data_IF_287043852342
#
_entry.id   IF_287043852342
#
_cell.length_a   1.000
_cell.length_b   1.000
_cell.length_c   1.000
_cell.angle_alpha   90.00
_cell.angle_beta   90.00
_cell.angle_gamma   90.00
#
_symmetry.space_group_name_H-M   'P 1'
#
loop_
_entity.id
_entity.type
_entity.pdbx_description
1 polymer ?
#
# COMPACT_ATOMS: atom_id res chain seq x y z
N UNK A 1 15.99 -11.83 2.77
CA UNK A 1 17.35 -11.64 2.31
C UNK A 1 17.96 -10.75 2.37
N UNK A 2 17.78 -9.80 2.59
CA UNK A 2 18.44 -8.07 3.09
C UNK A 2 19.65 -8.62 3.95
N UNK A 3 19.59 -8.75 4.91
CA UNK A 3 20.08 -8.90 6.23
C UNK A 3 21.31 -9.83 5.81
N UNK A 4 21.62 -10.75 4.78
CA UNK A 4 22.65 -11.94 4.48
C UNK A 4 23.63 -11.13 3.51
N UNK A 5 22.85 -10.16 2.80
CA UNK A 5 24.61 -9.38 1.46
C UNK A 5 25.42 -9.21 3.02
N UNK A 6 24.68 -8.92 4.23
CA UNK A 6 25.77 -8.58 5.06
C UNK A 6 26.76 -9.78 6.12
N UNK A 7 26.41 -10.99 5.34
CA UNK A 7 26.88 -11.86 5.89
C UNK A 7 26.89 -13.29 5.32
N UNK A 8 26.90 -13.15 3.93
CA UNK A 8 27.33 -13.60 2.30
C UNK A 8 28.42 -14.67 3.03
N UNK A 9 29.65 -14.43 3.45
CA UNK A 9 30.86 -15.37 3.73
C UNK A 9 30.66 -16.63 4.05
N UNK A 10 28.86 -16.96 4.72
CA UNK A 10 29.26 -17.77 5.82
C UNK A 10 27.96 -19.14 4.80
N UNK A 11 27.30 -18.49 3.70
CA UNK A 11 26.00 -18.87 3.25
C UNK A 11 26.40 -20.33 2.46
N UNK A 12 27.42 -20.34 1.91
CA UNK A 12 28.16 -22.12 1.65
C UNK A 12 28.58 -22.67 2.92
N UNK A 13 28.94 -22.41 4.01
CA UNK A 13 29.38 -22.71 5.06
C UNK A 13 27.98 -23.43 5.98
N UNK A 14 26.88 -22.95 5.74
CA UNK A 14 25.47 -23.19 6.80
C UNK A 14 25.12 -24.38 6.06
N UNK A 15 25.53 -26.07 6.30
CA UNK A 15 24.50 -26.71 5.72
C UNK A 15 23.16 -26.50 5.62
N UNK A 16 23.08 -27.12 3.82
CA UNK A 16 20.95 -26.96 4.23
C UNK A 16 20.31 -27.72 4.63
N UNK A 17 19.26 -27.38 5.36
CA UNK A 17 18.70 -28.96 5.99
C UNK A 17 17.68 -28.46 5.61
N UNK A 18 16.51 -27.62 4.36
CA UNK A 18 15.19 -27.91 3.69
C UNK A 18 15.59 -28.88 2.58
N UNK A 19 14.24 -29.23 1.93
CA UNK A 19 14.08 -29.78 0.61
C UNK A 19 14.53 -29.23 -0.44
N UNK A 20 14.77 -29.66 -1.44
CA UNK A 20 15.29 -28.70 -2.29
C UNK A 20 13.70 -27.89 -2.79
N UNK A 21 12.53 -28.76 -2.65
CA UNK A 21 11.03 -28.14 -2.73
C UNK A 21 10.65 -27.54 -2.09
N UNK A 22 11.00 -26.40 -1.20
CA UNK A 22 10.75 -25.77 0.13
C UNK A 22 11.23 -24.34 -0.19
N UNK A 23 11.17 -23.84 -2.00
CA UNK A 23 11.32 -22.83 -2.36
C UNK A 23 12.73 -22.00 -1.32
N UNK A 24 13.57 -22.54 -0.55
CA UNK A 24 14.30 -21.30 0.32
C UNK A 24 15.10 -22.43 0.63
N UNK A 25 16.61 -21.84 1.19
CA UNK A 25 17.92 -22.62 1.63
C UNK A 25 17.57 -22.41 3.25
N UNK A 26 18.47 -23.11 3.85
CA UNK A 26 18.39 -22.78 5.78
C UNK A 26 19.11 -21.51 5.68
N UNK A 27 20.35 -21.28 4.59
CA UNK A 27 20.70 -19.57 4.65
C UNK A 27 19.75 -18.80 5.04
N UNK A 28 18.37 -18.52 3.51
CA UNK A 28 18.14 -17.65 3.13
C UNK A 28 16.78 -17.70 3.97
N UNK A 29 16.35 -18.87 4.77
CA UNK A 29 15.58 -18.78 5.86
C UNK A 29 15.77 -18.19 7.11
N UNK A 30 17.06 -17.95 7.56
CA UNK A 30 17.32 -17.21 8.61
C UNK A 30 17.97 -16.59 8.50
N UNK A 31 18.22 -15.97 7.29
CA UNK A 31 18.14 -14.10 7.03
C UNK A 31 17.22 -13.51 6.70
N UNK A 32 15.64 -14.16 6.34
CA UNK A 32 14.50 -13.51 6.43
C UNK A 32 14.25 -13.65 7.80
N UNK A 33 14.32 -14.58 8.71
CA UNK A 33 13.86 -14.51 10.01
C UNK A 33 14.63 -13.19 10.90
N UNK A 34 15.89 -13.58 11.07
CA UNK A 34 16.57 -12.17 11.71
C UNK A 34 15.82 -11.15 11.40
N UNK A 35 15.83 -10.80 9.71
CA UNK A 35 15.00 -9.60 9.33
C UNK A 35 13.58 -8.97 9.79
N UNK A 36 12.58 -10.23 10.05
CA UNK A 36 11.45 -9.92 10.32
C UNK A 36 11.75 -9.97 11.78
N UNK A 37 12.42 -10.75 12.71
CA UNK A 37 13.04 -10.49 13.93
C UNK A 37 13.11 -8.84 14.84
N UNK A 38 14.01 -8.62 13.63
CA UNK A 38 14.91 -6.67 13.77
C UNK A 38 13.53 -6.08 13.71
N UNK A 39 12.48 -6.35 12.38
CA UNK A 39 11.38 -5.31 12.27
C UNK A 39 10.12 -5.04 13.72
N UNK A 40 10.19 -6.55 14.20
CA UNK A 40 9.26 -6.44 15.40
C UNK A 40 9.00 -5.29 16.60
N UNK A 41 10.38 -4.90 16.80
CA UNK A 41 10.72 -3.58 17.83
C UNK A 41 9.52 -2.09 16.85
N UNK A 42 10.08 -1.88 15.76
CA UNK A 42 9.60 -1.11 14.98
C UNK A 42 8.10 -0.97 14.88
N UNK A 43 6.98 -2.17 15.18
CA UNK A 43 5.76 -2.05 14.61
C UNK A 43 5.48 -1.42 16.45
N UNK A 44 6.34 -1.49 17.67
CA UNK A 44 5.85 -0.80 18.83
C UNK A 44 5.31 0.60 18.44
N UNK A 45 6.26 1.10 17.97
CA UNK A 45 6.04 2.48 17.91
C UNK A 45 4.76 2.93 17.22
N UNK A 46 3.97 3.90 17.67
CA UNK A 46 2.87 5.02 17.15
C UNK A 46 3.59 5.77 15.88
N UNK A 47 2.61 5.64 14.58
CA UNK A 47 2.39 6.21 13.79
C UNK A 47 3.61 7.13 13.57
N UNK A 48 2.69 8.47 14.18
CA UNK A 48 3.43 9.73 14.51
C UNK A 48 4.70 9.40 14.86
N UNK A 49 5.13 8.66 15.82
CA UNK A 49 6.85 9.02 15.98
C UNK A 49 7.08 8.03 14.94
N UNK A 50 7.07 7.08 14.03
CA UNK A 50 7.63 6.69 12.54
C UNK A 50 7.88 7.61 11.59
N UNK A 51 7.17 8.86 11.74
CA UNK A 51 7.59 9.77 10.70
C UNK A 51 9.35 9.88 10.84
N UNK A 52 9.91 9.90 12.10
CA UNK A 52 10.97 9.96 11.58
C UNK A 52 12.24 9.34 11.29
N UNK A 53 11.82 7.87 11.10
CA UNK A 53 12.46 6.91 10.41
C UNK A 53 12.17 6.85 9.13
N UNK A 54 10.75 7.88 8.53
CA UNK A 54 10.49 7.72 7.37
C UNK A 54 11.10 9.13 6.79
N UNK A 55 11.67 10.27 7.67
CA UNK A 55 12.32 11.01 7.17
C UNK A 55 14.09 10.71 7.06
N UNK A 56 14.71 9.87 8.13
CA UNK A 56 15.83 9.44 7.96
C UNK A 56 16.33 8.31 6.29
N UNK A 57 15.17 7.37 5.89
CA UNK A 57 15.10 6.53 5.18
C UNK A 57 14.78 7.69 3.46
N UNK A 58 13.83 8.76 3.64
CA UNK A 58 13.63 9.46 2.69
C UNK A 58 15.20 10.24 2.01
N UNK A 59 16.12 10.44 2.78
CA UNK A 59 17.57 11.10 2.40
C UNK A 59 18.36 9.27 2.15
N UNK A 60 18.21 8.67 3.08
CA UNK A 60 19.70 7.81 2.64
C UNK A 60 19.27 7.01 1.89
N UNK A 61 18.03 6.32 1.65
CA UNK A 61 17.75 5.54 0.20
C UNK A 61 17.89 5.37 -0.99
N UNK A 62 17.43 7.04 -1.37
CA UNK A 62 17.67 7.58 -2.78
C UNK A 62 18.97 7.89 -2.60
N UNK A 63 19.58 8.19 -1.90
CA UNK A 63 21.14 8.20 -2.31
C UNK A 63 21.94 6.97 -2.03
N UNK A 64 21.90 6.07 -1.41
CA UNK A 64 22.02 4.41 -1.76
C UNK A 64 22.21 4.09 -3.11
N UNK A 65 20.41 4.43 -3.38
CA UNK A 65 20.06 4.08 -4.89
C UNK A 65 20.87 4.62 -6.28
N UNK A 66 20.80 5.94 -6.20
CA UNK A 66 21.66 6.99 -6.91
C UNK A 66 23.15 6.43 -7.13
N UNK A 67 24.11 5.71 -5.25
CA UNK A 67 25.19 5.46 -5.70
C UNK A 67 25.13 4.04 -5.87
N UNK A 68 24.46 3.44 -5.95
CA UNK A 68 24.48 2.24 -7.05
C UNK A 68 24.27 2.13 -8.60
N UNK A 69 23.54 2.96 -8.94
CA UNK A 69 23.37 2.92 -10.01
C UNK A 69 24.84 3.25 -11.09
N UNK A 70 25.12 4.46 -10.11
CA UNK A 70 26.53 4.98 -10.92
C UNK A 70 27.74 3.40 -10.31
N UNK A 71 27.39 3.28 -9.76
CA UNK A 71 28.47 2.21 -9.21
C UNK A 71 28.51 0.91 -10.51
N UNK A 72 27.20 1.16 -10.67
CA UNK A 72 26.83 -0.16 -11.88
C UNK A 72 27.35 0.36 -13.14
N UNK A 73 26.76 1.72 -13.83
CA UNK A 73 27.50 2.59 -15.12
C UNK A 73 28.71 2.61 -14.54
N UNK A 74 29.78 2.95 -13.73
CA UNK A 74 31.08 2.95 -14.03
C UNK A 74 31.75 1.55 -13.83
N UNK A 75 31.29 0.28 -13.83
CA UNK A 75 31.48 -1.15 -13.87
C UNK A 75 31.19 -1.37 -15.27
N UNK A 76 30.23 -1.37 -15.69
CA UNK A 76 29.79 -1.47 -17.25
C UNK A 76 30.48 -0.39 -18.05
N UNK A 77 30.96 0.71 -17.75
CA UNK A 77 31.64 1.95 -18.76
C UNK A 77 30.91 2.48 -19.69
N UNK A 78 29.48 2.25 -19.67
CA UNK A 78 28.14 2.61 -20.14
C UNK A 78 26.88 2.75 -19.58
N UNK A 79 26.23 3.33 -19.55
CA UNK A 79 24.72 2.85 -19.18
C UNK A 79 23.92 1.98 -19.88
N UNK A 80 24.94 0.56 -20.73
CA UNK A 80 23.91 -0.52 -21.37
C UNK A 80 23.35 -0.28 -22.60
N UNK A 81 22.67 -1.15 -23.16
CA UNK A 81 22.31 -1.58 -24.61
C UNK A 81 20.71 -0.67 -24.19
N UNK A 82 20.08 -0.23 -23.29
CA UNK A 82 18.83 -0.23 -22.95
C UNK A 82 17.81 0.63 -23.98
N UNK A 83 18.89 2.04 -23.65
CA UNK A 83 18.89 3.46 -24.34
C UNK A 83 18.92 3.20 -25.55
N UNK A 84 19.66 2.47 -26.09
CA UNK A 84 19.92 2.39 -27.74
C UNK A 84 19.47 1.14 -28.62
N UNK A 85 18.71 0.37 -27.65
CA UNK A 85 17.97 -0.53 -28.30
C UNK A 85 16.72 0.19 -28.61
N UNK A 86 15.81 -0.53 -29.74
CA UNK A 86 14.88 -0.11 -30.43
C UNK A 86 13.88 -1.33 -30.47
N UNK A 87 12.60 -0.89 -30.26
CA UNK A 87 11.84 -1.53 -29.62
C UNK A 87 11.68 -2.96 -30.77
N UNK A 88 11.44 -4.32 -30.00
CA UNK A 88 11.03 -5.54 -30.81
C UNK A 88 9.52 -6.11 -31.48
N UNK A 89 8.51 -4.79 -30.51
CA UNK A 89 7.47 -5.11 -30.82
C UNK A 89 6.86 -3.78 -31.85
N UNK A 90 5.99 -3.77 -32.58
CA UNK A 90 5.31 -2.54 -33.19
C UNK A 90 4.04 -2.39 -33.46
N UNK A 91 3.21 -2.04 -34.14
CA UNK A 91 2.09 -1.56 -34.44
C UNK A 91 1.20 -1.94 -33.05
N UNK A 92 0.02 -2.56 -32.76
CA UNK A 92 -1.08 -2.78 -31.75
C UNK A 92 -0.66 -3.42 -30.90
N UNK A 93 0.64 -4.18 -30.73
CA UNK A 93 1.21 -5.26 -29.78
C UNK A 93 2.18 -4.48 -29.36
N UNK A 94 2.89 -3.29 -29.36
CA UNK A 94 3.27 -2.34 -28.87
C UNK A 94 2.39 -1.63 -27.75
N UNK A 95 1.06 -1.04 -28.45
CA UNK A 95 0.40 -0.42 -27.67
C UNK A 95 -0.33 -1.11 -26.52
N UNK A 96 -0.84 -2.96 -26.92
CA UNK A 96 -1.02 -3.06 -25.63
C UNK A 96 -0.04 -3.66 -24.73
N UNK A 97 1.29 -3.76 -25.07
CA UNK A 97 2.17 -4.11 -23.88
C UNK A 97 2.05 -2.24 -23.30
N UNK A 98 2.29 -1.60 -23.51
CA UNK A 98 2.07 0.19 -23.22
C UNK A 98 0.88 0.11 -22.15
N UNK A 99 -0.21 0.34 -22.57
CA UNK A 99 -1.50 -0.68 -21.63
C UNK A 99 -1.44 -1.41 -20.37
N UNK A 100 -0.55 -2.59 -20.45
CA UNK A 100 -0.73 -3.84 -19.90
C UNK A 100 0.87 -2.63 -18.71
N UNK A 101 2.09 -1.91 -19.11
CA UNK A 101 2.57 -1.58 -18.09
C UNK A 101 2.14 -0.61 -17.69
N UNK A 102 0.81 0.44 -18.09
CA UNK A 102 0.40 1.19 -16.86
C UNK A 102 -0.72 0.55 -15.80
N UNK A 103 -1.59 -0.64 -16.54
CA UNK A 103 -1.74 -1.45 -15.59
C UNK A 103 -1.57 -2.30 -14.25
N UNK A 104 0.04 -2.34 -14.76
CA UNK A 104 1.03 -3.39 -13.88
C UNK A 104 1.41 -2.06 -12.83
N UNK A 105 1.42 -1.06 -13.12
CA UNK A 105 1.99 -0.27 -12.35
C UNK A 105 0.91 0.30 -11.27
N UNK A 106 -0.13 0.42 -11.53
CA UNK A 106 -1.59 0.65 -11.04
C UNK A 106 -1.59 -0.71 -10.18
N UNK A 107 -1.63 -1.86 -10.13
CA UNK A 107 -2.10 -2.60 -9.74
C UNK A 107 -1.07 -3.05 -8.42
N UNK A 108 0.45 -2.34 -8.46
CA UNK A 108 1.62 -2.17 -7.49
C UNK A 108 0.59 -1.33 -6.61
N UNK A 109 -0.39 -0.34 -7.09
CA UNK A 109 -1.13 0.71 -5.51
C UNK A 109 -1.80 0.28 -5.76
N UNK A 110 -2.55 -0.52 -5.73
CA UNK A 110 -3.96 -1.02 -5.30
C UNK A 110 -4.33 -1.04 -4.31
N UNK A 111 -3.34 -1.58 -3.49
CA UNK A 111 -3.43 -1.26 -1.95
C UNK A 111 -3.17 -0.24 -1.02
N UNK A 112 -2.51 0.82 -1.97
CA UNK A 112 -2.13 1.81 -1.36
C UNK A 112 -3.44 2.85 -1.75
N UNK A 113 -4.06 2.95 -2.87
CA UNK A 113 -4.74 3.33 -3.12
C UNK A 113 -6.17 2.94 -2.31
N UNK A 114 -6.51 2.11 -1.87
CA UNK A 114 -7.53 1.03 -0.91
C UNK A 114 -7.51 1.98 0.74
N UNK A 115 -6.17 1.49 0.75
CA UNK A 115 -5.63 1.74 2.68
C UNK A 115 -5.29 3.79 2.56
N UNK A 116 -5.26 4.13 1.42
CA UNK A 116 -4.71 6.00 1.90
C UNK A 116 -5.58 6.57 2.73
N UNK A 117 -7.25 6.35 3.26
CA UNK A 117 -7.67 6.86 4.41
C UNK A 117 -6.92 6.72 5.62
N UNK A 118 -5.79 5.44 5.58
CA UNK A 118 -5.13 5.19 7.19
C UNK A 118 -4.21 6.36 7.55
N UNK A 119 -3.69 7.03 6.60
CA UNK A 119 -3.02 7.86 6.62
C UNK A 119 -3.43 9.50 6.46
N UNK A 120 -4.28 9.62 5.46
CA UNK A 120 -4.88 10.64 5.42
C UNK A 120 -5.50 11.28 6.63
N UNK A 121 -6.13 10.59 7.06
CA UNK A 121 -7.18 10.82 8.42
C UNK A 121 -5.75 11.75 9.27
N UNK A 122 -4.76 11.08 8.92
CA UNK A 122 -3.63 12.54 10.15
C UNK A 122 -3.10 13.86 9.39
N UNK A 123 -4.00 13.91 8.11
CA UNK A 123 -3.98 15.19 7.09
C UNK A 123 -4.35 16.29 8.04
N UNK A 124 -3.94 17.33 8.26
CA UNK A 124 -4.31 18.74 8.89
C UNK A 124 -5.65 19.51 7.93
N UNK A 125 -5.45 19.35 7.04
CA UNK A 125 -6.40 19.71 5.91
C UNK A 125 -6.29 18.39 4.33
N UNK A 126 -7.77 18.35 3.35
CA UNK A 126 -7.89 17.45 2.83
C UNK A 126 -6.75 17.63 1.88
N UNK A 127 -6.09 19.04 1.44
CA UNK A 127 -5.63 19.12 0.41
C UNK A 127 -3.77 18.76 0.99
N UNK A 128 -3.54 18.65 2.18
CA UNK A 128 -2.18 18.01 2.34
C UNK A 128 -2.16 16.89 1.71
N UNK A 129 -3.09 15.91 1.50
CA UNK A 129 -3.05 14.55 0.97
C UNK A 129 -2.64 14.24 -0.22
N UNK A 130 -3.80 15.28 -0.90
CA UNK A 130 -3.28 15.52 -2.47
C UNK A 130 -2.31 15.28 -3.28
N UNK A 131 -1.82 16.72 -2.61
CA UNK A 131 -0.38 17.29 -3.48
C UNK A 131 0.75 16.17 -3.14
N UNK A 132 0.93 16.27 -2.11
CA UNK A 132 2.09 15.49 -1.72
C UNK A 132 1.95 13.52 -2.47
N UNK A 133 1.21 12.96 -2.72
CA UNK A 133 0.61 12.18 -2.92
C UNK A 133 1.02 12.27 -4.78
N UNK A 134 -0.02 13.43 -5.18
CA UNK A 134 0.25 13.65 -6.59
C UNK A 134 1.62 13.93 -7.20
N UNK A 135 2.48 14.70 -6.68
CA UNK A 135 3.95 14.75 -7.10
C UNK A 135 4.82 13.80 -6.40
N UNK A 136 4.91 12.67 -5.45
CA UNK A 136 6.06 12.32 -4.54
C UNK A 136 5.61 10.84 -5.54
N UNK A 137 4.45 10.35 -5.91
CA UNK A 137 4.61 8.88 -6.26
C UNK A 137 4.72 9.43 -7.85
N UNK A 138 4.57 9.33 -8.71
CA UNK A 138 5.35 9.97 -10.06
C UNK A 138 6.33 10.03 -9.95
N UNK A 139 6.90 11.33 -9.50
CA UNK A 139 8.33 11.22 -9.30
C UNK A 139 8.98 10.10 -9.30
N UNK A 140 8.70 9.97 -7.59
CA UNK A 140 10.00 8.75 -6.96
C UNK A 140 9.59 7.73 -8.14
N UNK A 141 8.73 6.96 -8.09
CA UNK A 141 8.29 5.65 -8.80
C UNK A 141 9.19 5.99 -10.26
N UNK A 142 9.14 7.08 -11.19
CA UNK A 142 9.94 7.31 -12.29
C UNK A 142 11.48 6.89 -12.14
N UNK A 143 11.70 7.71 -10.71
CA UNK A 143 13.34 7.82 -10.47
C UNK A 143 13.93 6.34 -10.06
N UNK A 144 13.07 5.34 -9.15
CA UNK A 144 13.52 4.31 -9.47
C UNK A 144 13.27 3.08 -9.92
N UNK A 145 12.31 3.66 -11.30
CA UNK A 145 12.04 2.88 -11.99
C UNK A 145 13.41 2.66 -13.27
N UNK A 146 13.72 4.25 -13.25
CA UNK A 146 15.23 4.27 -14.13
C UNK A 146 15.76 4.04 -13.20
N UNK A 147 16.46 4.17 -12.34
CA UNK A 147 17.52 3.49 -11.96
C UNK A 147 17.88 1.90 -11.74
N UNK A 148 16.10 1.18 -12.05
CA UNK A 148 16.43 -0.18 -11.79
C UNK A 148 16.70 -0.70 -13.60
N UNK A 149 16.12 -0.07 -14.49
CA UNK A 149 16.09 -0.31 -15.30
C UNK A 149 17.80 0.04 -16.20
N UNK A 150 18.05 1.05 -15.33
CA UNK A 150 19.81 1.36 -16.06
C UNK A 150 20.92 0.27 -15.63
N UNK A 151 20.54 -0.29 -14.13
CA UNK A 151 21.31 -1.31 -13.63
C UNK A 151 21.01 -2.23 -14.00
N UNK A 152 20.06 -2.75 -14.44
CA UNK A 152 19.80 -4.00 -15.27
C UNK A 152 20.56 -4.15 -16.63
N UNK A 153 20.35 -3.22 -17.39
CA UNK A 153 21.00 -2.80 -18.76
C UNK A 153 22.04 -3.34 -18.32
N UNK A 154 23.22 -2.42 -17.33
CA UNK A 154 24.31 -2.10 -16.96
C UNK A 154 24.90 -3.74 -16.56
N UNK A 155 24.24 -4.31 -15.97
CA UNK A 155 24.83 -6.17 -15.61
C UNK A 155 24.52 -6.67 -16.97
N UNK A 156 23.72 -6.72 -17.86
CA UNK A 156 23.93 -7.19 -19.27
C UNK A 156 25.35 -7.11 -19.96
N UNK A 157 25.62 -5.68 -19.35
CA UNK A 157 26.72 -5.46 -20.13
C UNK A 157 28.29 -6.07 -19.44
N UNK A 158 28.09 -6.54 -18.02
CA UNK A 158 29.09 -6.51 -17.52
C UNK A 158 28.87 -7.95 -16.95
N UNK A 159 27.73 -9.08 -16.87
CA UNK A 159 27.91 -9.94 -16.84
C UNK A 159 27.15 -11.02 -18.59
N UNK A 160 26.91 -10.80 -19.40
CA UNK A 160 25.98 -10.83 -20.80
C UNK A 160 24.64 -11.35 -20.01
N UNK A 161 23.84 -11.20 -19.37
CA UNK A 161 23.03 -11.42 -18.08
C UNK A 161 21.82 -10.07 -17.96
N UNK A 162 20.86 -9.51 -18.22
CA UNK A 162 20.15 -8.67 -17.23
C UNK A 162 19.29 -8.88 -16.27
N UNK A 163 20.63 -8.89 -15.29
CA UNK A 163 19.97 -9.08 -13.89
C UNK A 163 18.60 -8.04 -13.35
N UNK A 164 17.60 -8.52 -12.95
CA UNK A 164 16.44 -7.71 -12.60
C UNK A 164 16.28 -7.72 -11.29
N UNK A 165 16.69 -8.28 -10.46
CA UNK A 165 16.76 -8.16 -8.79
C UNK A 165 18.04 -7.77 -8.66
N UNK A 166 17.81 -6.39 -7.70
CA UNK A 166 19.36 -5.59 -7.01
C UNK A 166 19.83 -6.40 -6.33
N UNK A 167 19.45 -7.05 -5.88
CA UNK A 167 20.10 -7.91 -4.54
C UNK A 167 21.01 -9.72 -5.34
N UNK A 168 20.74 -9.94 -6.47
CA UNK A 168 20.92 -10.55 -6.84
C UNK A 168 22.82 -9.80 -7.61
N UNK A 169 22.49 -8.89 -8.20
CA UNK A 169 23.36 -8.20 -8.61
C UNK A 169 24.84 -7.65 -7.93
N UNK A 170 23.99 -7.27 -6.73
CA UNK A 170 24.92 -6.95 -5.72
C UNK A 170 26.22 -7.92 -4.81
N UNK A 171 24.87 -9.54 -5.01
CA UNK A 171 25.47 -10.65 -4.55
C UNK A 171 26.68 -10.93 -6.10
N UNK A 172 26.33 -10.49 -6.78
CA UNK A 172 27.58 -11.05 -7.82
C UNK A 172 28.82 -9.98 -7.68
N UNK A 173 28.39 -8.59 -7.33
CA UNK A 173 29.60 -7.28 -6.68
C UNK A 173 30.64 -8.02 -5.72
N UNK A 174 29.75 -8.94 -4.81
CA UNK A 174 30.61 -9.09 -3.60
C UNK A 174 31.70 -10.09 -3.88
N UNK A 175 31.39 -11.21 -4.08
CA UNK A 175 32.04 -12.66 -4.98
C UNK A 175 33.35 -12.19 -5.47
N UNK A 176 33.20 -11.20 -6.48
CA UNK A 176 34.36 -10.65 -7.29
C UNK A 176 34.85 -9.47 -6.44
N UNK A 177 34.44 -8.93 -5.61
CA UNK A 177 34.68 -7.47 -5.06
C UNK A 177 35.82 -7.59 -3.47
N UNK A 178 37.15 -6.83 -3.95
CA UNK A 178 38.08 -6.39 -2.68
C UNK A 178 37.16 -5.97 -1.25
N UNK A 179 38.11 -5.85 -0.32
CA UNK A 179 37.55 -5.45 1.00
C UNK A 179 36.60 -4.02 0.79
N UNK A 180 37.08 -2.92 -0.13
CA UNK A 180 36.15 -1.65 0.06
C UNK A 180 34.79 -2.04 -1.17
N UNK A 181 34.80 -2.39 -2.00
CA UNK A 181 33.19 -3.25 -2.63
C UNK A 181 32.56 -4.08 -1.58
N UNK A 182 33.45 -4.73 -0.94
CA UNK A 182 32.50 -5.54 0.04
C UNK A 182 31.73 -4.15 0.83
N UNK A 183 32.33 -3.46 1.81
CA UNK A 183 31.30 -2.26 2.69
C UNK A 183 30.77 -1.80 1.69
N UNK A 184 31.17 -1.34 0.27
CA UNK A 184 30.13 -0.95 -0.63
C UNK A 184 28.56 -1.66 -0.52
N UNK A 185 28.92 -2.78 -0.96
CA UNK A 185 27.13 -4.15 -0.89
C UNK A 185 26.89 -3.83 0.67
N UNK A 186 27.59 -3.78 1.64
CA UNK A 186 27.00 -3.85 3.34
C UNK A 186 26.22 -2.52 3.02
N UNK A 187 26.88 -1.02 2.47
CA UNK A 187 26.21 -0.04 2.51
C UNK A 187 24.86 0.10 1.52
N UNK A 188 24.44 -0.42 0.63
CA UNK A 188 23.54 -0.26 -0.18
C UNK A 188 22.74 -0.92 -0.04
N UNK A 189 23.00 -2.52 0.52
CA UNK A 189 21.96 -3.52 1.21
C UNK A 189 21.12 -3.07 2.31
N UNK A 190 22.18 -2.33 3.02
CA UNK A 190 21.35 -1.94 4.83
C UNK A 190 20.13 -0.76 4.40
N UNK A 191 20.76 -0.18 3.34
CA UNK A 191 19.57 0.69 2.91
C UNK A 191 18.35 0.28 2.23
N UNK A 192 18.52 -0.27 1.37
CA UNK A 192 17.51 -1.52 1.01
C UNK A 192 16.50 -2.36 2.05
N UNK A 193 17.37 -2.95 3.12
CA UNK A 193 16.91 -3.10 4.05
C UNK A 193 15.67 -2.57 5.25
N UNK A 194 16.53 -1.10 5.06
CA UNK A 194 15.93 -0.09 5.68
C UNK A 194 14.24 0.87 5.13
N UNK A 195 14.70 0.50 3.18
CA UNK A 195 13.64 1.09 2.72
C UNK A 195 12.53 -0.23 2.64
N UNK A 196 12.65 -1.41 2.65
CA UNK A 196 11.31 -2.58 2.94
C UNK A 196 11.05 -2.47 4.25
N UNK A 197 11.96 -2.48 5.54
CA UNK A 197 11.47 -1.94 6.73
C UNK A 197 10.32 -0.93 7.01
N UNK A 198 10.71 0.58 6.36
CA UNK A 198 9.74 1.53 6.43
C UNK A 198 8.62 1.13 5.66
N UNK A 199 8.68 0.26 4.65
CA UNK A 199 7.83 0.13 3.53
C UNK A 199 6.40 -1.16 4.23
N UNK A 200 7.06 -1.78 4.83
CA UNK A 200 6.50 -2.86 5.82
C UNK A 200 5.63 -2.24 6.87
N UNK A 201 6.06 -1.95 7.57
CA UNK A 201 5.37 -0.54 8.65
C UNK A 201 4.26 -0.17 7.84
N UNK A 202 4.14 0.93 7.21
CA UNK A 202 3.47 1.98 6.68
C UNK A 202 2.62 1.01 5.91
N UNK A 203 2.71 0.62 4.81
CA UNK A 203 2.28 -0.22 3.71
C UNK A 203 1.25 -1.16 4.45
N UNK A 204 2.26 -2.01 5.08
CA UNK A 204 1.32 -3.33 5.53
C UNK A 204 0.62 -3.52 7.40
N UNK A 205 1.58 -3.46 8.29
CA UNK A 205 1.59 -3.36 9.27
C UNK A 205 0.40 -2.42 9.77
N UNK A 206 0.53 -1.36 9.97
CA UNK A 206 -0.37 0.19 10.43
C UNK A 206 -1.76 -0.38 9.52
N UNK A 207 -1.81 -0.29 8.21
CA UNK A 207 -3.71 -0.64 7.32
C UNK A 207 -4.05 -2.09 8.22
N UNK A 208 -3.34 -3.28 8.30
CA UNK A 208 -3.89 -4.74 9.06
C UNK A 208 -4.03 -3.85 10.14
N UNK A 209 -3.16 -3.13 10.74
CA UNK A 209 -3.23 -3.25 12.00
C UNK A 209 -4.84 -2.24 12.22
N UNK A 210 -5.26 -1.14 11.18
CA UNK A 210 -6.53 -0.45 11.65
C UNK A 210 -7.59 -1.27 11.28
N UNK A 211 -7.45 -2.11 10.32
CA UNK A 211 -8.52 -3.31 9.49
C UNK A 211 -8.96 -4.04 10.74
N UNK A 212 -8.07 -4.60 11.48
CA UNK A 212 -7.74 -5.57 12.65
C UNK A 212 -8.80 -4.73 13.85
N UNK A 213 -8.52 -3.47 13.77
CA UNK A 213 -9.32 -2.69 14.92
C UNK A 213 -10.74 -2.55 14.75
N UNK A 214 -11.05 -2.45 13.09
CA UNK A 214 -12.51 -2.20 13.11
C UNK A 214 -12.62 -3.63 13.48
N UNK A 215 -12.22 -4.60 12.89
CA UNK A 215 -13.35 -5.88 12.96
C UNK A 215 -13.02 -6.36 14.71
N UNK A 216 -12.08 -6.10 15.35
CA UNK A 216 -12.14 -6.58 16.85
C UNK A 216 -11.89 -5.78 17.46
N UNK A 217 -12.49 -4.50 17.79
CA UNK A 217 -12.37 -2.86 18.55
C UNK A 217 -12.13 -3.54 20.18
N UNK A 218 -12.34 -4.68 20.63
CA UNK A 218 -12.32 -4.82 22.10
C UNK A 218 -11.28 -5.50 22.22
N UNK A 219 -10.52 -6.06 21.28
CA UNK A 219 -9.18 -6.86 21.56
C UNK A 219 -7.90 -6.60 20.89
N UNK A 220 -8.15 -5.57 19.83
CA UNK A 220 -7.05 -5.38 18.89
C UNK A 220 -7.23 -4.00 18.62
N UNK A 221 -6.08 -3.56 19.15
CA UNK A 221 -5.54 -2.28 18.58
C UNK A 221 -4.34 -2.36 17.40
N UNK A 222 -4.09 -1.14 16.73
CA UNK A 222 -3.06 -0.75 15.34
C UNK A 222 -1.87 -1.97 15.90
N UNK A 223 -1.26 -1.56 16.76
CA UNK A 223 0.00 -2.68 17.73
C UNK A 223 -0.30 -3.96 17.79
N UNK A 224 -1.13 -4.38 18.48
CA UNK A 224 -1.05 -5.88 18.37
C UNK A 224 -1.43 -6.51 17.10
N UNK A 225 -2.21 -6.07 15.93
CA UNK A 225 -2.89 -5.89 14.94
C UNK A 225 -1.59 -5.94 13.66
N UNK A 226 -0.70 -5.20 13.79
CA UNK A 226 0.66 -4.79 13.20
C UNK A 226 1.42 -6.53 13.65
N UNK A 227 1.28 -6.55 14.82
CA UNK A 227 2.33 -8.35 15.48
C UNK A 227 1.36 -9.35 14.99
N UNK A 228 0.16 -9.09 14.68
CA UNK A 228 -0.40 -10.44 13.99
C UNK A 228 -0.53 -10.30 12.37
N UNK A 229 -0.12 -9.17 11.85
CA UNK A 229 0.15 -9.28 10.52
C UNK A 229 1.16 -10.03 10.08
N UNK A 230 2.46 -9.59 11.01
CA UNK A 230 4.25 -9.94 10.96
C UNK A 230 3.82 -11.43 11.02
N UNK A 231 3.00 -12.08 12.02
CA UNK A 231 3.24 -13.46 12.09
C UNK A 231 2.33 -14.15 11.03
N UNK A 232 1.25 -13.60 10.53
CA UNK A 232 0.62 -14.57 9.55
C UNK A 232 1.60 -14.29 8.39
N UNK A 233 2.05 -13.20 7.63
CA UNK A 233 3.04 -12.94 6.80
C UNK A 233 4.26 -13.90 7.19
N UNK A 234 4.87 -14.39 8.31
CA UNK A 234 5.74 -15.60 8.45
C UNK A 234 5.00 -16.67 8.15
N UNK A 235 4.19 -16.96 8.53
CA UNK A 235 3.24 -18.27 8.31
C UNK A 235 2.93 -18.36 6.70
N UNK A 236 2.70 -17.47 6.01
CA UNK A 236 2.51 -17.46 4.72
C UNK A 236 3.30 -18.26 3.87
N UNK A 237 4.59 -18.23 4.34
CA UNK A 237 5.92 -18.78 3.59
C UNK A 237 6.48 -17.77 2.57
N UNK A 238 6.48 -16.74 2.37
CA UNK A 238 6.68 -15.34 1.25
C UNK A 238 7.64 -15.97 0.18
N UNK A 239 8.82 -16.81 0.19
CA UNK A 239 9.66 -17.22 -0.24
C UNK A 239 9.43 -18.10 -1.22
N UNK A 240 7.93 -18.97 -1.50
CA UNK A 240 7.19 -19.83 -2.41
C UNK A 240 6.72 -18.65 -3.30
N UNK A 241 6.54 -17.46 -3.19
CA UNK A 241 6.19 -16.70 -4.61
C UNK A 241 7.36 -15.69 -5.00
N UNK A 242 8.49 -16.25 -4.46
CA UNK A 242 9.93 -15.30 -5.19
C UNK A 242 9.91 -16.75 -6.22
N UNK A 243 9.56 -18.16 -6.33
CA UNK A 243 10.25 -19.36 -7.00
C UNK A 243 10.58 -19.06 -8.86
N UNK A 244 9.39 -18.31 -8.91
CA UNK A 244 9.41 -17.98 -10.57
C UNK A 244 8.85 -16.82 -11.00
N UNK A 245 9.24 -15.75 -11.55
CA UNK A 245 9.04 -14.49 -12.20
C UNK A 245 7.73 -14.16 -12.89
N UNK A 246 7.09 -15.73 -13.29
CA UNK A 246 5.57 -15.70 -13.41
C UNK A 246 5.11 -15.66 -12.97
N UNK A 247 4.68 -15.97 -11.33
CA UNK A 247 3.94 -16.17 -10.09
C UNK A 247 3.94 -15.02 -9.94
N UNK A 248 4.92 -14.34 -9.58
CA UNK A 248 5.08 -12.40 -9.12
C UNK A 248 4.01 -11.57 -9.78
N UNK A 249 4.22 -11.74 -10.82
CA UNK A 249 3.21 -10.71 -12.13
C UNK A 249 1.91 -10.96 -11.84
N UNK A 250 1.80 -12.30 -12.15
CA UNK A 250 0.34 -13.05 -12.15
C UNK A 250 -0.43 -12.57 -11.01
N UNK A 251 0.64 -12.70 -9.52
CA UNK A 251 0.02 -12.73 -8.38
C UNK A 251 -0.58 -11.06 -7.97
N UNK A 252 0.23 -10.18 -8.27
CA UNK A 252 -0.02 -8.68 -8.40
C UNK A 252 -1.47 -8.48 -9.69
N UNK A 253 -1.61 -9.14 -10.94
CA UNK A 253 -2.67 -8.98 -11.76
C UNK A 253 -3.95 -8.97 -10.91
N UNK A 254 -3.59 -10.58 -10.41
CA UNK A 254 -5.01 -11.40 -9.49
C UNK A 254 -5.07 -10.33 -8.40
N UNK A 255 -4.47 -9.54 -7.49
CA UNK A 255 -4.55 -8.74 -6.24
C UNK A 255 -5.56 -7.73 -6.90
N UNK A 256 -5.03 -7.35 -8.34
CA UNK A 256 -5.88 -5.87 -8.81
C UNK A 256 -7.20 -6.13 -9.31
N UNK A 257 -7.76 -7.54 -9.10
CA UNK A 257 -9.49 -7.51 -9.73
C UNK A 257 -9.65 -7.43 -8.89
N UNK A 258 -9.20 -8.45 -7.40
CA UNK A 258 -9.80 -7.88 -6.32
C UNK A 258 -10.29 -6.53 -5.55
N UNK A 259 -9.12 -5.46 -5.83
CA UNK A 259 -8.86 -4.17 -4.86
C UNK A 259 -9.60 -3.34 -5.68
N UNK A 260 -9.70 -3.58 -6.70
CA UNK A 260 -10.30 -2.60 -7.71
C UNK A 260 -11.59 -2.33 -7.54
N UNK A 261 -12.33 -4.13 -8.13
CA UNK A 261 -13.92 -3.98 -7.47
C UNK A 261 -14.10 -3.49 -5.80
N UNK A 262 -13.62 -3.56 -4.68
CA UNK A 262 -13.86 -3.28 -3.78
C UNK A 262 -13.74 -1.55 -3.68
N UNK A 263 -12.52 -1.09 -4.08
CA UNK A 263 -12.62 0.67 -4.34
C UNK A 263 -13.75 0.87 -5.31
N UNK A 264 -14.33 -0.08 -6.28
CA UNK A 264 -15.54 1.21 -6.74
C UNK A 264 -16.06 1.02 -6.11
N UNK A 265 -17.30 0.12 -5.69
CA UNK A 265 -17.90 0.26 -4.64
C UNK A 265 -17.88 1.29 -3.61
N UNK A 266 -16.61 1.28 -3.08
CA UNK A 266 -16.39 2.63 -1.95
C UNK A 266 -16.56 3.60 -2.30
N UNK A 267 -15.70 4.18 -3.79
CA UNK A 267 -15.91 5.30 -4.26
C UNK A 267 -17.76 5.47 -5.30
N UNK A 268 -18.09 4.26 -5.23
CA UNK A 268 -19.46 5.24 -6.32
C UNK A 268 -20.77 5.16 -4.80
N UNK A 269 -20.23 4.52 -4.01
CA UNK A 269 -21.49 4.64 -2.95
C UNK A 269 -21.20 6.23 -1.99
N UNK A 270 -19.37 6.71 -1.50
CA UNK A 270 -19.42 8.25 -1.51
C UNK A 270 -19.94 8.87 -2.54
N UNK A 271 -19.69 9.04 -3.19
CA UNK A 271 -19.30 9.95 -4.42
C UNK A 271 -20.30 10.03 -5.19
N UNK A 272 -21.33 8.86 -5.46
CA UNK A 272 -22.32 8.98 -6.52
C UNK A 272 -23.67 8.82 -5.31
N UNK A 273 -23.67 7.85 -4.86
CA UNK A 273 -25.21 7.30 -3.97
C UNK A 273 -25.00 8.28 -2.88
N UNK A 274 -24.08 8.26 -2.05
CA UNK A 274 -24.37 9.62 -1.23
C UNK A 274 -23.99 11.42 -1.45
N UNK A 275 -23.08 11.00 -1.92
CA UNK A 275 -23.21 12.52 -2.21
C UNK A 275 -22.13 13.33 -1.12
N UNK A 276 -21.32 12.27 -0.66
CA UNK A 276 -20.36 12.81 0.60
C UNK A 276 -21.06 12.98 1.44
N UNK A 277 -22.56 12.38 1.63
CA UNK A 277 -22.88 12.43 3.47
C UNK A 277 -22.30 11.24 4.23
N UNK A 278 -21.67 11.30 4.89
CA UNK A 278 -21.92 9.98 6.01
C UNK A 278 -22.35 10.56 7.48
N UNK A 279 -22.64 9.81 8.33
CA UNK A 279 -23.16 10.19 9.71
C UNK A 279 -22.24 9.20 10.27
N UNK A 280 -21.12 9.88 10.77
CA UNK A 280 -19.87 9.59 11.57
C UNK A 280 -20.39 8.27 12.74
N UNK A 281 -20.99 8.73 13.52
CA UNK A 281 -21.94 8.45 15.00
C UNK A 281 -22.37 7.05 14.38
N UNK A 282 -22.90 6.98 13.46
CA UNK A 282 -23.97 5.63 13.15
C UNK A 282 -22.58 4.53 12.15
N UNK A 283 -21.93 5.04 12.14
CA UNK A 283 -20.59 4.27 11.73
C UNK A 283 -20.16 3.41 12.98
N UNK A 284 -20.65 3.64 13.88
CA UNK A 284 -19.43 2.51 15.38
C UNK A 284 -20.95 2.17 15.95
N UNK A 285 -22.12 1.78 15.33
CA UNK A 285 -23.11 1.82 16.30
C UNK A 285 -23.35 0.67 15.56
N UNK A 286 -23.83 -0.28 16.40
CA UNK A 286 -24.33 -2.15 16.55
C UNK A 286 -25.85 -1.89 16.45
N UNK A 287 -26.74 -1.17 16.36
CA UNK A 287 -27.97 -1.37 16.86
C UNK A 287 -28.54 -2.12 15.29
N UNK A 288 -29.15 -2.96 15.38
CA UNK A 288 -30.44 -2.98 14.25
C UNK A 288 -31.37 -2.64 13.35
N UNK A 289 -31.76 -1.26 14.05
CA UNK A 289 -32.05 0.28 13.64
C UNK A 289 -31.23 1.48 13.00
N UNK A 290 -29.53 1.04 12.83
CA UNK A 290 -28.92 2.05 12.49
C UNK A 290 -28.74 1.69 11.00
N UNK A 291 -28.37 3.00 10.08
CA UNK A 291 -28.79 2.93 8.76
C UNK A 291 -27.35 2.04 7.82
N UNK A 292 -26.47 2.16 8.22
CA UNK A 292 -25.49 0.66 8.48
C UNK A 292 -25.62 -0.53 8.61
N UNK A 293 -26.66 -1.02 9.52
CA UNK A 293 -26.89 -2.25 9.81
C UNK A 293 -27.23 -3.58 8.96
N UNK A 294 -27.79 -2.64 7.75
CA UNK A 294 -28.40 -3.35 6.87
C UNK A 294 -28.83 -4.71 7.09
N UNK A 295 -28.92 -6.02 6.44
CA UNK A 295 -29.36 -7.26 6.57
C UNK A 295 -28.25 -8.56 7.61
N UNK A 296 -28.82 -8.13 9.15
CA UNK A 296 -28.15 -8.80 10.16
C UNK A 296 -26.26 -8.39 9.90
N UNK A 297 -26.18 -7.13 9.68
CA UNK A 297 -25.26 -6.32 9.58
C UNK A 297 -24.28 -6.62 7.82
N UNK A 298 -25.06 -6.96 7.14
CA UNK A 298 -24.51 -7.57 5.36
C UNK A 298 -24.98 -6.47 4.38
N UNK A 299 -24.13 -5.67 3.40
CA UNK A 299 -24.93 -5.02 3.08
C UNK A 299 -24.44 -5.51 1.62
N UNK A 300 -25.74 -6.51 1.37
CA UNK A 300 -25.78 -7.58 0.07
C UNK A 300 -25.86 -6.83 -1.15
N UNK A 301 -26.09 -5.31 -1.58
CA UNK A 301 -25.73 -4.44 -2.69
C UNK A 301 -24.47 -4.28 -3.05
N UNK A 302 -23.50 -4.07 -1.96
CA UNK A 302 -21.92 -3.96 -1.89
C UNK A 302 -21.53 -5.45 -2.33
N UNK A 303 -21.69 -6.24 -2.11
CA UNK A 303 -21.11 -7.74 -2.06
C UNK A 303 -21.69 -7.93 -3.44
N UNK A 304 -22.69 -7.54 -3.43
CA UNK A 304 -23.26 -8.70 -5.18
C UNK A 304 -22.50 -7.53 -6.61
N UNK A 305 -22.27 -6.63 -6.22
CA UNK A 305 -21.01 -5.16 -6.66
C UNK A 305 -19.70 -5.51 -6.80
N UNK A 306 -19.28 -5.93 -5.86
CA UNK A 306 -18.38 -6.35 -5.88
C UNK A 306 -17.67 -7.86 -6.06
N UNK A 307 -18.66 -8.90 -6.44
CA UNK A 307 -18.84 -9.64 -6.76
C UNK A 307 -18.82 -9.90 -8.67
N UNK A 308 -19.66 -9.19 -8.65
CA UNK A 308 -19.83 -8.65 -10.34
C UNK A 308 -18.66 -7.72 -10.87
N UNK A 309 -17.40 -7.20 -10.26
CA UNK A 309 -16.35 -6.06 -10.56
C UNK A 309 -15.64 -7.62 -10.55
N UNK A 310 -15.35 -8.27 -9.69
CA UNK A 310 -14.78 -9.48 -9.72
C UNK A 310 -14.66 -10.65 -11.10
N UNK A 311 -16.23 -11.17 -11.38
CA UNK A 311 -16.61 -11.88 -11.83
C UNK A 311 -16.28 -11.10 -13.84
N UNK A 312 -16.22 -10.21 -13.92
CA UNK A 312 -15.96 -9.53 -15.34
C UNK A 312 -14.29 -9.79 -15.59
N UNK A 313 -13.50 -10.14 -14.80
CA UNK A 313 -11.94 -10.31 -14.70
C UNK A 313 -11.89 -12.04 -14.63
N UNK A 314 -12.31 -12.77 -14.39
CA UNK A 314 -11.91 -14.16 -14.07
C UNK A 314 -11.95 -14.88 -15.18
N UNK A 315 -12.74 -14.48 -16.01
CA UNK A 315 -12.59 -15.10 -17.70
C UNK A 315 -11.27 -15.43 -18.19
N UNK A 316 -10.53 -13.95 -18.06
CA UNK A 316 -9.68 -13.20 -18.39
C UNK A 316 -7.99 -13.69 -17.71
N UNK A 317 -8.65 -14.13 -16.47
CA UNK A 317 -7.74 -14.34 -15.03
C UNK A 317 -7.04 -15.96 -15.58
N UNK A 318 -7.84 -16.71 -15.62
CA UNK A 318 -7.67 -18.16 -16.46
C UNK A 318 -6.60 -18.05 -17.97
N UNK A 319 -7.08 -17.32 -18.38
CA UNK A 319 -6.38 -16.83 -19.41
C UNK A 319 -4.81 -16.90 -19.04
N UNK A 320 -4.57 -15.58 -17.87
CA UNK A 320 -3.38 -15.58 -17.70
C UNK A 320 -2.35 -16.70 -16.83
N UNK A 321 -3.16 -17.53 -16.37
CA UNK A 321 -2.71 -18.55 -15.72
C UNK A 321 -2.44 -19.86 -16.58
N UNK A 322 -2.55 -20.16 -18.12
CA UNK A 322 -2.17 -20.77 -19.10
C UNK A 322 -3.51 -21.26 -19.70
N UNK A 323 -4.94 -21.38 -19.13
CA UNK A 323 -5.91 -21.52 -19.91
C UNK A 323 -6.58 -21.14 -21.08
N UNK A 324 -7.43 -21.51 -22.33
CA UNK A 324 -7.27 -21.06 -23.05
C UNK A 324 -8.99 -20.52 -22.47
N UNK A 325 -8.97 -19.48 -23.25
CA UNK A 325 -10.18 -18.45 -23.17
C UNK A 325 -10.12 -17.22 -24.46
N UNK A 326 -11.58 -17.01 -24.47
CA UNK A 326 -11.95 -16.09 -25.29
C UNK A 326 -11.35 -14.94 -25.89
N UNK A 327 -10.50 -14.01 -26.81
CA UNK A 327 -9.66 -13.19 -27.32
C UNK A 327 -9.96 -11.90 -26.64
N UNK A 328 -11.71 -11.88 -26.16
CA UNK A 328 -12.33 -10.79 -25.54
C UNK A 328 -12.39 -10.97 -24.18
N UNK A 329 -11.79 -11.96 -23.53
CA UNK A 329 -11.98 -12.05 -22.05
C UNK A 329 -10.29 -11.37 -21.92
N UNK A 330 -8.86 -11.69 -22.92
CA UNK A 330 -8.43 -11.50 -22.91
C UNK A 330 -8.11 -9.92 -22.46
N UNK A 331 -8.33 -9.32 -23.41
CA UNK A 331 -8.71 -7.85 -23.62
C UNK A 331 -9.28 -6.94 -22.45
N UNK A 332 -10.23 -7.66 -21.68
CA UNK A 332 -10.83 -7.05 -20.87
C UNK A 332 -9.61 -7.11 -19.25
N UNK A 333 -9.02 -8.16 -19.33
CA UNK A 333 -8.03 -8.47 -18.36
C UNK A 333 -6.86 -7.34 -18.28
N UNK A 334 -6.76 -7.40 -19.84
CA UNK A 334 -5.31 -6.18 -19.60
C UNK A 334 -6.31 -5.50 -19.46
N UNK A 335 -6.94 -4.27 -19.28
CA UNK A 335 -7.62 -3.10 -18.31
C UNK A 335 -8.28 -3.61 -17.15
N UNK A 336 -7.92 -5.07 -16.38
CA UNK A 336 -8.81 -5.35 -15.16
C UNK A 336 -8.85 -4.27 -14.61
N UNK A 337 -7.95 -3.55 -13.52
CA UNK A 337 -8.46 -2.92 -12.50
C UNK A 337 -9.46 -1.78 -12.82
N UNK A 338 -9.50 -1.13 -14.05
CA UNK A 338 -11.05 -0.40 -14.67
C UNK A 338 -12.23 -0.79 -15.18
N UNK A 339 -11.96 -2.40 -15.15
CA UNK A 339 -13.00 -3.31 -15.54
C UNK A 339 -13.72 -3.65 -14.23
N UNK A 340 -12.77 -3.87 -13.64
CA UNK A 340 -13.49 -4.45 -11.99
C UNK A 340 -14.14 -3.05 -11.77
N UNK A 341 -13.03 -1.93 -11.48
CA UNK A 341 -13.81 -0.54 -10.28
C UNK A 341 -15.22 -0.18 -11.44
N UNK A 342 -14.99 0.01 -12.67
CA UNK A 342 -16.67 0.59 -12.90
C UNK A 342 -17.55 -0.80 -13.24
N UNK A 343 -17.26 -1.74 -13.68
CA UNK A 343 -18.00 -2.89 -13.01
C UNK A 343 -19.07 -2.93 -11.54
N UNK A 344 -17.82 -2.99 -10.77
CA UNK A 344 -18.25 -2.74 -9.66
C UNK A 344 -19.27 -1.33 -8.66
N UNK A 345 -18.65 -0.51 -9.42
CA UNK A 345 -19.52 0.81 -8.92
C UNK A 345 -21.00 0.51 -9.90
N UNK A 346 -20.46 0.29 -11.37
CA UNK A 346 -22.05 1.02 -11.77
C UNK A 346 -22.74 -0.36 -10.98
N UNK A 347 -22.56 -1.52 -10.97
CA UNK A 347 -23.79 -2.46 -10.45
C UNK A 347 -24.07 -1.79 -9.28
N UNK A 348 -23.39 -1.39 -8.06
CA UNK A 348 -23.83 -1.00 -6.46
C UNK A 348 -24.68 0.32 -7.32
N UNK A 349 -24.53 1.34 -7.81
CA UNK A 349 -25.05 2.47 -7.97
C UNK A 349 -26.66 1.68 -8.63
N UNK A 350 -26.55 1.09 -9.71
CA UNK A 350 -27.22 0.61 -10.24
C UNK A 350 -29.02 -0.45 -9.12
N UNK A 351 -28.11 -0.88 -7.88
CA UNK A 351 -28.63 -1.83 -6.86
C UNK A 351 -28.96 -0.95 -5.99
N UNK A 352 -28.29 0.36 -5.99
CA UNK A 352 -28.38 1.39 -4.91
C UNK A 352 -29.60 2.32 -5.31
N UNK A 353 -30.09 2.26 -6.69
CA UNK A 353 -31.03 3.36 -7.64
C UNK A 353 -32.54 2.47 -7.69
N UNK A 354 -32.08 1.40 -7.73
CA UNK A 354 -33.93 0.55 -7.33
C UNK A 354 -33.82 -0.06 -6.18
N UNK A 355 -32.66 -0.20 -5.27
CA UNK A 355 -33.20 -0.73 -4.05
C UNK A 355 -32.55 0.10 -3.16
N UNK A 356 -32.84 1.57 -2.52
CA UNK A 356 -32.34 2.84 -1.92
C UNK A 356 -31.94 1.93 -0.59
N UNK A 357 -30.98 2.76 -0.27
CA UNK A 357 -30.65 2.69 1.26
C UNK A 357 -30.38 4.06 1.84
N UNK A 358 -30.36 3.69 3.24
CA UNK A 358 -30.37 5.52 4.27
C UNK A 358 -29.17 5.55 4.00
N UNK A 359 -29.54 6.75 4.93
CA UNK A 359 -28.58 7.64 5.23
C UNK A 359 -27.90 8.25 3.99
N UNK A 360 -28.15 8.54 3.12
CA UNK A 360 -28.04 9.35 1.63
C UNK A 360 -28.87 11.15 1.28
N UNK A 361 -27.90 11.56 0.70
CA UNK A 361 -27.70 13.36 0.50
C UNK A 361 -28.65 13.85 -0.84
N UNK A 362 -29.69 13.88 -0.88
CA UNK A 362 -30.22 14.61 -2.26
C UNK A 362 -29.32 15.66 -2.86
N UNK A 363 -28.19 16.75 -2.06
CA UNK A 363 -27.29 17.48 -2.70
C UNK A 363 -26.21 16.85 -1.80
N UNK A 364 -24.73 17.49 -2.90
CA UNK A 364 -23.47 17.22 -2.06
C UNK A 364 -23.22 17.51 -0.31
N UNK A 365 -23.09 17.08 0.58
CA UNK A 365 -22.74 17.31 1.68
C UNK A 365 -21.27 16.63 2.03
N UNK A 366 -20.75 17.03 1.77
CA UNK A 366 -18.57 16.51 1.75
C UNK A 366 -18.45 17.83 3.30
N UNK A 367 -18.37 16.85 4.28
CA UNK A 367 -18.21 17.34 5.75
C UNK A 367 -17.14 18.47 5.63
N UNK A 368 -17.50 20.25 5.94
CA UNK A 368 -16.56 21.31 5.24
C UNK A 368 -15.00 20.99 5.68
N UNK A 369 -14.52 21.88 5.55
CA UNK A 369 -12.85 22.02 6.30
C UNK A 369 -12.54 22.05 7.65
N UNK A 370 -13.27 22.06 8.48
CA UNK A 370 -13.16 22.91 10.04
C UNK A 370 -13.70 21.78 11.05
N UNK A 371 -13.06 20.75 11.53
CA UNK A 371 -13.96 20.20 12.78
C UNK A 371 -13.56 20.84 14.11
N UNK A 372 -14.42 21.80 14.31
CA UNK A 372 -14.56 22.56 15.15
C UNK A 372 -14.96 22.33 16.45
N UNK A 373 -15.73 20.91 16.33
CA UNK A 373 -16.40 20.45 17.44
C UNK A 373 -16.08 19.30 17.58
N UNK A 374 -14.75 18.85 18.00
CA UNK A 374 -14.73 16.94 18.24
C UNK A 374 -15.54 16.60 19.47
N UNK A 375 -16.89 16.32 19.45
CA UNK A 375 -17.55 15.94 20.91
C UNK A 375 -17.31 14.42 21.00
N UNK A 376 -16.54 13.86 21.56
CA UNK A 376 -16.05 12.55 22.35
C UNK A 376 -17.70 11.63 22.77
N UNK A 377 -18.10 10.77 22.84
CA UNK A 377 -19.53 10.38 23.32
C UNK A 377 -19.60 10.49 24.90
N UNK A 378 -18.63 10.71 25.60
CA UNK A 378 -18.51 10.74 26.67
C UNK A 378 -19.11 11.82 26.97
N UNK A 379 -19.68 12.99 26.97
CA UNK A 379 -20.77 14.18 27.10
C UNK A 379 -22.15 13.81 27.32
N UNK A 380 -22.88 12.88 27.17
CA UNK A 380 -24.35 13.16 26.94
C UNK A 380 -24.66 12.57 28.38
N UNK A 381 -23.87 12.64 29.40
CA UNK A 381 -25.03 12.30 31.06
C UNK A 381 -25.26 13.72 31.79
N UNK A 382 -25.33 15.37 31.10
CA UNK A 382 -25.35 16.07 31.98
C UNK A 382 -25.66 17.07 31.00
N UNK A 383 -27.38 16.78 30.75
CA UNK A 383 -28.08 18.18 30.67
C UNK A 383 -29.75 18.28 31.43
N UNK A 384 -29.70 18.13 32.57
CA UNK A 384 -30.45 18.48 33.32
C UNK A 384 -30.12 19.77 34.40
N UNK A 385 -29.89 20.97 34.06
CA UNK A 385 -29.79 22.10 34.90
C UNK A 385 -29.75 23.45 34.21
N UNK A 386 -31.00 24.11 34.14
CA UNK A 386 -30.68 25.56 33.87
C UNK A 386 -30.15 26.17 35.04
N UNK A 387 -29.31 27.04 34.71
CA UNK A 387 -28.40 27.99 35.96
C UNK A 387 -27.01 28.36 35.14
N UNK A 388 -27.15 29.76 35.21
CA UNK A 388 -25.88 30.55 35.12
C UNK A 388 -24.91 30.03 35.93
N UNK A 389 -23.69 29.48 35.35
CA UNK A 389 -22.78 28.90 35.84
C UNK A 389 -21.38 28.92 35.09
N UNK A 390 -20.41 29.54 36.21
CA UNK A 390 -18.96 29.38 35.67
C UNK A 390 -18.13 28.86 35.49
N UNK A 391 -17.29 28.80 34.31
CA UNK A 391 -16.67 27.68 33.88
C UNK A 391 -15.02 28.14 34.76
N UNK A 392 -14.59 26.74 35.72
CA UNK A 392 -13.42 26.49 35.88
C UNK A 392 -12.60 25.97 35.38
N UNK A 393 -11.49 26.30 34.39
CA UNK A 393 -10.80 25.34 33.87
C UNK A 393 -9.91 24.67 34.87
N UNK A 394 -9.10 23.46 34.94
CA UNK A 394 -8.40 23.03 35.63
C UNK A 394 -6.88 22.92 35.65
N UNK A 395 -6.80 24.19 34.80
CA UNK A 395 -5.23 24.04 34.73
C UNK A 395 -4.29 25.42 34.78
N UNK A 396 -5.24 26.60 34.87
CA UNK A 396 -4.27 27.63 35.20
C UNK A 396 -5.50 29.09 36.68
N UNK A 397 -5.19 29.21 37.11
CA UNK A 397 -5.93 29.37 38.14
C UNK A 397 -5.90 31.35 38.57
N UNK A 398 -6.70 31.57 37.40
CA UNK A 398 -7.11 33.17 37.22
C UNK A 398 -8.40 33.27 36.28
N UNK A 399 -9.43 33.84 36.99
CA UNK A 399 -10.91 34.24 36.25
C UNK A 399 -10.41 35.16 34.96
N UNK A 400 -11.01 35.06 33.60
CA UNK A 400 -10.67 36.06 32.82
C UNK A 400 -12.33 36.35 32.27
N UNK A 401 -12.43 37.95 31.93
CA UNK A 401 -14.02 37.80 31.63
C UNK A 401 -13.69 38.31 30.09
N UNK A 402 -14.80 37.85 29.45
CA UNK A 402 -15.01 38.38 28.45
C UNK A 402 -15.67 39.67 28.25
N UNK A 403 -14.64 40.57 27.27
CA UNK A 403 -15.58 41.81 26.79
C UNK A 403 -16.24 41.50 25.91
N UNK A 404 -17.29 42.23 25.76
CA UNK A 404 -18.09 42.20 24.39
C UNK A 404 -17.59 43.44 23.53
N UNK A 405 -16.82 43.20 22.32
CA UNK A 405 -16.81 43.64 21.02
C UNK A 405 -16.49 43.27 20.42
N UNK A 406 -16.69 42.24 18.98
CA UNK A 406 -16.47 42.92 17.74
C UNK A 406 -17.52 41.77 16.77
N UNK A 407 -18.50 42.92 16.39
CA UNK A 407 -18.96 42.48 15.16
C UNK A 407 -17.80 42.86 14.04
N UNK A 408 -18.44 41.98 12.62
CA UNK A 408 -17.46 42.39 11.33
C UNK A 408 -16.32 41.35 11.38
N UNK A 409 -16.69 40.16 10.42
CA UNK A 409 -16.18 40.66 8.88
C UNK A 409 -16.97 39.49 7.65
N UNK A 410 -17.34 40.31 7.03
CA UNK A 410 -18.15 39.22 5.65
C UNK A 410 -17.45 37.80 5.58
#
# INVERSE_FOLDING_TARGET
MFILTLFVQDREKIPNTFSPESGTTTADFVSFFIFWLCSLPAIWFPVHTIRHLFTVKAYFVPSAAIAFMIWAIVRAGDIGPIIRQPSSLKGSDLAWEFVKGIMTSIANFATLIVNDPDFARFARKPRDALWSQLFTIPAGFAITSLIGILVSSCSFSIYGEAVWDPLELLEKFLDEGNSAERFGVFVISFAFSLAQLGTNIAANSVSAGADLTALLPRWINIRRGGYICAAVGLAMNPWTLLTDNNQFTTYLSAYSVFLSSIAGVIIFDYYVVRRGYIEVKELYDGRKTGPYYYTWGIHWRAYAAYISGILINVVGFAGAVGTKVPIGATYIYNVNFFAGFLVSGGVYWLLCHYFPVPAVSDKWMEVGDEIEDTRVAYDSDSATGSGNGIYVDPMVGKPYKLGADDSKVV
#
